data_IF_324233117260
#
_entry.id   IF_324233117260
#
_cell.length_a   1.000
_cell.length_b   1.000
_cell.length_c   1.000
_cell.angle_alpha   90.00
_cell.angle_beta   90.00
_cell.angle_gamma   90.00
#
_symmetry.space_group_name_H-M   'P 1'
#
loop_
_entity.id
_entity.type
_entity.pdbx_description
1 polymer ?
#
# COMPACT_ATOMS: atom_id res chain seq x y z
N UNK A 1 9.33 28.42 7.75
CA UNK A 1 8.09 27.24 7.66
C UNK A 1 7.11 27.95 8.49
N UNK A 2 5.52 27.67 7.45
CA UNK A 2 4.47 28.09 7.74
C UNK A 2 3.56 27.09 9.22
N UNK A 3 4.33 25.72 8.96
CA UNK A 3 3.54 25.19 9.84
C UNK A 3 4.45 24.63 11.30
N UNK A 4 3.96 24.41 11.94
CA UNK A 4 4.83 23.07 13.01
C UNK A 4 4.66 21.96 12.91
N UNK A 5 6.29 21.33 13.36
CA UNK A 5 6.09 19.48 13.55
C UNK A 5 5.60 19.40 14.75
N UNK A 6 4.65 18.41 15.15
CA UNK A 6 4.09 18.20 16.06
C UNK A 6 4.32 16.17 16.03
N UNK A 7 3.61 15.79 17.30
CA UNK A 7 4.47 14.09 17.45
C UNK A 7 4.10 13.22 16.17
N UNK A 8 4.84 12.24 16.50
CA UNK A 8 5.10 11.47 15.14
C UNK A 8 3.85 10.34 15.25
N UNK A 9 3.23 10.32 14.07
CA UNK A 9 1.89 9.34 14.07
C UNK A 9 1.93 8.61 13.11
N UNK A 10 3.14 8.02 12.58
CA UNK A 10 3.62 6.56 11.92
C UNK A 10 5.00 6.83 11.20
N UNK A 11 5.63 5.53 11.32
CA UNK A 11 6.55 5.61 10.82
C UNK A 11 7.02 4.47 9.57
N UNK A 12 7.08 4.66 8.43
CA UNK A 12 6.79 3.83 6.55
C UNK A 12 8.76 3.49 6.80
N UNK A 13 8.81 2.41 5.95
CA UNK A 13 10.24 2.13 5.07
C UNK A 13 11.43 3.20 5.25
N UNK A 14 10.74 4.12 4.73
CA UNK A 14 11.42 5.53 3.65
C UNK A 14 10.50 6.99 4.59
N UNK A 15 9.88 6.98 5.42
CA UNK A 15 9.41 7.87 5.77
C UNK A 15 9.12 8.13 6.71
N UNK A 16 9.21 9.17 7.64
CA UNK A 16 8.02 9.03 9.50
C UNK A 16 7.02 10.34 8.69
N UNK A 17 6.15 9.98 9.18
CA UNK A 17 4.84 10.83 9.00
C UNK A 17 4.23 11.83 10.29
N UNK A 18 4.24 12.76 11.00
CA UNK A 18 4.13 13.40 12.31
C UNK A 18 2.82 13.98 11.99
N UNK A 19 2.20 14.89 12.91
CA UNK A 19 0.94 15.78 13.18
C UNK A 19 2.14 17.32 12.14
N UNK A 20 1.63 18.25 11.53
CA UNK A 20 1.48 19.24 10.99
C UNK A 20 0.43 19.94 11.36
N UNK A 21 0.72 21.13 12.12
CA UNK A 21 0.03 22.26 13.05
C UNK A 21 0.30 23.76 11.62
N UNK A 22 -0.86 24.30 11.64
CA UNK A 22 -0.22 25.98 10.07
C UNK A 22 -0.21 26.70 11.38
N UNK A 23 0.72 27.66 11.24
CA UNK A 23 0.60 28.85 12.28
C UNK A 23 -0.44 29.48 12.10
N UNK A 24 -0.84 30.43 12.87
CA UNK A 24 -2.02 31.72 12.82
C UNK A 24 -1.79 32.72 11.78
N UNK A 25 -2.41 33.02 11.08
CA UNK A 25 -2.74 33.39 10.04
C UNK A 25 -2.38 33.53 8.61
N UNK A 26 -2.04 31.73 8.66
CA UNK A 26 -1.75 31.45 7.34
C UNK A 26 -2.77 30.31 6.82
N UNK A 27 -3.45 31.18 5.71
CA UNK A 27 -4.99 30.60 5.09
C UNK A 27 -4.44 29.74 4.00
N UNK A 28 -3.06 29.56 3.84
CA UNK A 28 -2.66 28.30 2.56
C UNK A 28 -3.12 27.13 2.99
N UNK A 29 -2.92 26.76 3.94
CA UNK A 29 -3.01 25.27 4.56
C UNK A 29 -4.18 24.57 5.39
N UNK A 30 -4.75 24.52 5.92
CA UNK A 30 -5.68 23.59 6.93
C UNK A 30 -5.02 23.82 8.36
N UNK A 31 -5.92 23.82 9.39
CA UNK A 31 -5.27 23.96 10.83
C UNK A 31 -4.64 22.75 11.43
N UNK A 32 -4.47 21.83 10.70
CA UNK A 32 -4.46 20.25 11.15
C UNK A 32 -3.82 19.75 9.38
N UNK A 33 -2.55 18.66 9.22
CA UNK A 33 -2.26 18.48 8.58
C UNK A 33 -1.59 16.80 8.83
N UNK A 34 -1.26 15.96 8.38
CA UNK A 34 0.25 14.93 8.21
C UNK A 34 0.89 15.67 7.40
N UNK A 35 2.79 15.96 7.88
CA UNK A 35 3.33 16.00 7.44
C UNK A 35 4.81 14.53 6.95
N UNK A 36 4.59 14.29 6.02
CA UNK A 36 5.55 13.03 5.71
C UNK A 36 6.75 13.51 4.96
N UNK A 37 7.69 12.89 5.91
CA UNK A 37 9.17 13.23 5.67
C UNK A 37 10.30 11.99 5.89
N UNK A 38 11.46 12.64 4.99
CA UNK A 38 12.39 11.73 4.73
C UNK A 38 13.83 13.07 4.48
N UNK A 39 14.91 11.75 4.87
CA UNK A 39 16.27 12.36 4.47
C UNK A 39 16.17 12.87 2.97
N UNK A 40 16.66 14.32 2.25
CA UNK A 40 16.84 14.43 1.50
C UNK A 40 17.26 13.14 0.01
N UNK A 41 18.25 12.60 0.45
CA UNK A 41 19.30 11.52 0.25
C UNK A 41 17.85 10.45 -0.35
N UNK A 42 17.21 10.28 0.25
CA UNK A 42 16.26 9.08 0.53
C UNK A 42 14.92 9.68 -0.11
N UNK A 43 14.76 10.85 -0.92
CA UNK A 43 13.35 11.42 -0.77
C UNK A 43 13.00 10.55 -2.44
N UNK A 44 13.28 9.56 -3.53
CA UNK A 44 12.79 9.66 -4.67
C UNK A 44 11.68 8.84 -4.82
N UNK A 45 11.47 8.30 -3.31
CA UNK A 45 9.71 8.01 -3.19
C UNK A 45 8.90 8.57 -2.95
N UNK A 46 9.33 9.59 -2.38
CA UNK A 46 8.69 10.64 -1.52
C UNK A 46 8.25 11.86 -2.81
N UNK A 47 9.30 12.13 -3.39
CA UNK A 47 9.14 12.75 -4.65
C UNK A 47 8.36 12.68 -5.64
N UNK A 48 8.17 10.89 -5.83
CA UNK A 48 7.60 10.08 -7.10
C UNK A 48 6.02 10.92 -6.55
N UNK A 49 5.88 10.22 -5.12
CA UNK A 49 4.38 10.17 -4.72
C UNK A 49 4.32 12.10 -4.83
N UNK A 50 4.69 13.06 -4.71
CA UNK A 50 4.03 14.21 -4.54
C UNK A 50 4.19 14.43 -6.29
N UNK A 51 4.99 13.98 -6.95
CA UNK A 51 4.37 14.34 -8.79
C UNK A 51 3.03 13.20 -9.26
N UNK A 52 2.93 12.26 -8.37
CA UNK A 52 1.69 11.70 -8.53
C UNK A 52 0.40 12.55 -7.95
N UNK A 53 0.61 12.84 -7.20
CA UNK A 53 -0.36 13.68 -6.78
C UNK A 53 -0.96 14.83 -6.92
N UNK A 54 0.16 15.51 -7.35
CA UNK A 54 0.18 16.59 -8.22
C UNK A 54 -0.70 16.71 -9.40
N UNK A 55 -0.71 15.53 -9.77
CA UNK A 55 -1.24 15.18 -11.10
C UNK A 55 -2.69 14.86 -10.94
N UNK A 56 -3.05 13.95 -10.18
CA UNK A 56 -4.06 13.15 -9.92
C UNK A 56 -5.10 14.62 -9.17
N UNK A 57 -4.15 15.54 -9.01
CA UNK A 57 -5.13 16.87 -8.18
C UNK A 57 -6.04 16.77 -7.86
N UNK A 58 -7.20 17.18 -7.21
CA UNK A 58 -8.24 17.22 -6.26
C UNK A 58 -9.73 16.42 -6.67
N UNK A 59 -9.30 14.71 -6.05
CA UNK A 59 -9.96 13.95 -6.13
C UNK A 59 -10.66 13.48 -4.82
N UNK A 60 -11.51 13.23 -4.40
CA UNK A 60 -12.22 12.90 -3.68
C UNK A 60 -11.74 11.96 -2.95
N UNK A 61 -11.48 10.68 -3.49
CA UNK A 61 -11.16 9.61 -3.14
C UNK A 61 -9.90 9.58 -2.75
N UNK A 62 -8.90 10.13 -3.53
CA UNK A 62 -7.61 10.27 -2.96
C UNK A 62 -7.04 11.39 -2.13
N UNK A 63 -5.90 10.88 -1.10
CA UNK A 63 -5.81 11.53 -0.21
C UNK A 63 -4.93 12.92 -0.67
N UNK A 64 -5.77 14.19 -0.05
CA UNK A 64 -5.08 15.14 -0.78
C UNK A 64 -3.64 16.02 -0.27
N UNK A 65 -2.84 16.64 -1.20
CA UNK A 65 -1.70 16.92 -0.87
C UNK A 65 -1.45 18.21 -1.13
N UNK A 66 -0.93 18.94 -0.44
CA UNK A 66 -1.09 20.25 -0.11
C UNK A 66 0.17 21.50 -0.60
N UNK A 67 1.25 19.87 -0.85
CA UNK A 67 2.28 20.27 -1.69
C UNK A 67 3.75 20.17 -0.78
N UNK A 68 4.51 20.47 -0.98
CA UNK A 68 6.02 19.90 -0.94
C UNK A 68 7.31 21.17 -0.11
N UNK A 69 8.10 20.80 0.79
CA UNK A 69 8.80 21.55 1.49
C UNK A 69 10.38 21.24 1.98
N UNK A 70 11.30 21.83 1.78
CA UNK A 70 12.05 21.51 2.41
C UNK A 70 12.61 22.25 3.62
N UNK A 71 13.34 21.07 4.67
CA UNK A 71 13.80 22.20 6.65
C UNK A 71 14.79 21.34 6.64
N UNK A 72 15.78 22.12 7.59
CA UNK A 72 16.74 21.40 8.55
C UNK A 72 16.25 21.64 9.78
N UNK A 73 16.86 20.33 10.22
CA UNK A 73 15.84 19.79 11.93
C UNK A 73 17.26 18.94 11.95
N UNK A 74 17.54 19.35 13.08
CA UNK A 74 18.79 18.58 13.68
C UNK A 74 20.33 18.74 13.31
N UNK A 75 20.10 20.14 12.02
CA UNK A 75 21.05 19.31 11.25
C UNK A 75 21.33 18.46 9.55
N UNK A 76 20.13 17.83 10.03
CA UNK A 76 19.73 17.10 8.96
C UNK A 76 18.96 18.22 7.78
N UNK A 77 18.52 17.85 6.33
CA UNK A 77 18.33 18.43 5.53
C UNK A 77 16.97 17.28 5.22
N UNK A 78 15.62 17.93 5.19
CA UNK A 78 14.64 16.87 5.45
C UNK A 78 13.56 17.51 4.02
N UNK A 79 12.98 16.34 2.87
CA UNK A 79 12.09 16.62 2.21
C UNK A 79 10.72 16.16 2.72
N UNK A 80 9.82 16.98 2.93
CA UNK A 80 8.43 17.38 3.42
C UNK A 80 7.74 16.99 2.53
N UNK A 81 6.33 16.63 2.58
CA UNK A 81 5.08 16.52 2.16
C UNK A 81 4.01 16.91 2.91
N UNK A 82 3.35 17.71 2.27
CA UNK A 82 2.25 18.16 3.40
C UNK A 82 0.92 17.62 2.95
N UNK A 83 0.11 16.98 3.66
CA UNK A 83 -0.77 15.90 3.33
C UNK A 83 -2.34 15.76 4.19
N UNK A 84 -3.34 15.93 3.29
CA UNK A 84 -4.43 15.76 4.69
C UNK A 84 -4.39 14.68 6.03
N UNK A 85 -4.97 15.10 6.91
CA UNK A 85 -4.59 14.31 7.89
C UNK A 85 -6.15 13.56 7.85
N UNK A 86 -5.56 11.83 8.16
CA UNK A 86 -6.75 11.21 8.22
C UNK A 86 -6.93 10.88 9.43
N UNK A 87 -7.90 11.59 10.31
CA UNK A 87 -8.14 11.48 12.05
C UNK A 87 -8.90 10.06 12.23
N UNK A 88 -9.23 9.59 11.13
CA UNK A 88 -9.62 7.57 11.82
C UNK A 88 -8.49 6.66 11.52
N UNK A 89 -7.53 7.20 11.16
CA UNK A 89 -5.71 6.04 10.80
C UNK A 89 -6.39 5.14 9.81
N UNK A 90 -5.64 4.02 9.37
CA UNK A 90 -6.25 3.23 8.63
C UNK A 90 -7.07 2.61 8.63
N UNK A 91 -7.63 1.62 7.30
CA UNK A 91 -8.24 0.82 7.51
C UNK A 91 -7.72 -0.30 8.28
N UNK A 92 -6.79 -0.70 7.95
CA UNK A 92 -5.99 -1.65 8.53
C UNK A 92 -5.59 -1.25 10.02
N UNK A 93 -5.65 -0.39 10.68
CA UNK A 93 -5.73 -0.26 12.04
C UNK A 93 -7.31 -0.40 12.57
N UNK A 94 -8.40 0.29 11.65
CA UNK A 94 -9.40 -0.18 12.42
C UNK A 94 -9.78 -1.43 12.10
N UNK A 95 -9.50 -2.15 10.98
CA UNK A 95 -9.35 -3.86 11.51
C UNK A 95 -8.97 -4.48 12.31
N UNK A 96 -7.55 -4.46 12.64
CA UNK A 96 -6.89 -4.63 13.63
C UNK A 96 -7.49 -4.52 15.00
N UNK A 97 -8.05 -3.13 15.73
CA UNK A 97 -9.17 -2.46 16.48
C UNK A 97 -10.10 -3.24 16.84
N UNK A 98 -10.73 -2.98 15.54
CA UNK A 98 -12.27 -3.99 15.92
C UNK A 98 -12.59 -5.48 15.45
N UNK A 99 -11.45 -5.99 14.78
CA UNK A 99 -11.94 -6.72 13.64
C UNK A 99 -12.69 -6.80 12.96
N UNK A 100 -13.39 -7.83 12.20
CA UNK A 100 -14.04 -7.88 10.75
C UNK A 100 -15.47 -6.43 10.76
N UNK A 101 -15.23 -6.17 9.40
CA UNK A 101 -16.45 -4.90 9.31
C UNK A 101 -17.42 -5.78 8.74
N UNK A 102 -18.77 -5.07 9.09
CA UNK A 102 -19.94 -5.80 9.33
C UNK A 102 -19.98 -5.50 7.25
N UNK A 103 -20.84 -6.06 6.98
CA UNK A 103 -20.85 -5.77 5.03
C UNK A 103 -21.28 -5.04 4.92
N UNK A 104 -21.83 -3.92 5.21
CA UNK A 104 -22.93 -2.42 5.20
C UNK A 104 -21.25 -1.84 4.66
N UNK A 105 -20.43 -1.53 5.94
CA UNK A 105 -18.88 -1.16 5.86
C UNK A 105 -18.29 -1.29 4.68
N UNK A 106 -18.06 -2.78 4.53
CA UNK A 106 -17.32 -3.45 3.67
C UNK A 106 -17.73 -2.90 2.30
N UNK A 107 -19.09 -2.77 1.85
CA UNK A 107 -19.31 -2.21 0.63
C UNK A 107 -19.24 -0.58 0.08
N UNK A 108 -19.36 -0.30 1.20
CA UNK A 108 -18.93 1.23 1.57
C UNK A 108 -17.87 2.01 0.96
N UNK A 109 -17.00 0.98 2.26
CA UNK A 109 -15.05 1.50 1.64
C UNK A 109 -14.62 0.84 0.09
N UNK A 110 -14.84 -0.52 -0.34
CA UNK A 110 -14.94 -0.61 -1.36
C UNK A 110 -15.37 0.11 -2.51
N UNK A 111 -16.61 0.75 -2.53
CA UNK A 111 -16.86 1.96 -3.51
C UNK A 111 -16.46 2.91 -3.69
N UNK A 112 -15.93 3.67 -2.34
CA UNK A 112 -15.09 4.82 -2.22
C UNK A 112 -13.76 4.54 -2.80
N UNK A 113 -13.15 3.60 -2.47
CA UNK A 113 -11.48 2.59 -3.32
C UNK A 113 -11.70 2.72 -4.57
N UNK A 114 -12.88 1.77 -5.03
CA UNK A 114 -13.32 1.61 -6.50
C UNK A 114 -13.79 2.73 -6.96
N UNK A 115 -14.12 4.15 -6.67
CA UNK A 115 -13.95 5.66 -7.49
C UNK A 115 -12.88 6.16 -7.41
N UNK A 116 -12.02 6.09 -6.25
CA UNK A 116 -10.28 6.31 -6.37
C UNK A 116 -9.47 5.56 -6.98
N UNK A 117 -9.96 4.52 -7.60
CA UNK A 117 -8.86 3.61 -8.90
C UNK A 117 -9.57 3.76 -9.77
N UNK A 118 -10.74 3.99 -10.00
CA UNK A 118 -11.47 4.29 -11.35
C UNK A 118 -10.81 5.79 -12.26
N UNK A 119 -10.81 7.21 -10.55
CA UNK A 119 -10.13 8.19 -11.43
C UNK A 119 -8.98 8.10 -11.80
N UNK A 120 -7.82 7.55 -10.65
CA UNK A 120 -6.42 6.90 -11.24
C UNK A 120 -6.22 6.26 -12.33
N UNK A 121 -7.05 5.75 -12.70
CA UNK A 121 -6.49 4.60 -13.77
C UNK A 121 -7.11 5.38 -15.11
N UNK A 122 -8.04 6.32 -14.76
CA UNK A 122 -8.77 7.30 -16.14
C UNK A 122 -7.86 8.28 -16.55
N UNK A 123 -6.92 8.70 -15.70
CA UNK A 123 -5.45 9.50 -15.50
C UNK A 123 -4.53 8.66 -15.81
N UNK A 124 -4.48 7.54 -16.12
CA UNK A 124 -3.25 7.03 -16.34
C UNK A 124 -2.10 6.29 -15.73
N UNK A 125 -2.88 6.14 -15.01
CA UNK A 125 -1.54 6.08 -13.40
C UNK A 125 -2.30 4.26 -12.89
N UNK A 126 -1.34 4.09 -12.33
CA UNK A 126 -1.23 2.40 -11.95
C UNK A 126 -0.87 2.77 -10.28
N UNK A 127 -1.66 2.50 -8.77
CA UNK A 127 -1.04 2.41 -7.71
C UNK A 127 -0.45 1.57 -7.40
N UNK A 128 0.11 0.77 -7.88
CA UNK A 128 0.73 -0.77 -7.46
C UNK A 128 1.33 -1.01 -6.02
N UNK A 129 0.54 -0.52 -4.96
CA UNK A 129 0.48 -1.03 -3.91
C UNK A 129 -0.92 -0.65 -2.72
N UNK A 130 -2.32 -0.97 -3.80
CA UNK A 130 -2.91 -0.99 -3.08
C UNK A 130 -3.21 -2.08 -1.28
N UNK A 131 -3.90 -1.87 -0.56
CA UNK A 131 -3.51 -1.97 0.68
C UNK A 131 -4.50 -1.46 1.66
N UNK A 132 -4.64 -2.10 3.14
CA UNK A 132 -5.68 -1.67 3.85
C UNK A 132 -4.39 -0.75 4.60
N UNK A 133 -3.45 -0.34 4.66
CA UNK A 133 -2.28 0.33 5.47
C UNK A 133 -2.58 1.71 4.54
N UNK A 134 -2.80 1.58 3.50
CA UNK A 134 -2.73 3.11 2.34
C UNK A 134 -4.01 3.40 2.41
N UNK A 135 -4.75 2.45 2.80
CA UNK A 135 -6.52 3.19 2.97
C UNK A 135 -6.96 3.88 4.03
N UNK A 136 -7.17 5.22 3.68
CA UNK A 136 -7.06 5.96 4.93
C UNK A 136 -8.70 6.68 5.40
N UNK A 137 -8.75 6.66 6.68
CA UNK A 137 -9.93 6.88 6.50
C UNK A 137 -9.97 8.48 7.44
N UNK A 138 -10.49 9.78 6.51
CA UNK A 138 -10.95 10.89 6.45
C UNK A 138 -12.61 11.26 7.05
N UNK A 139 -11.96 12.37 7.38
CA UNK A 139 -13.56 12.87 8.51
C UNK A 139 -14.42 14.04 7.18
N UNK A 140 -15.39 13.33 7.11
CA UNK A 140 -16.26 14.15 6.05
C UNK A 140 -17.07 14.92 7.00
N UNK A 141 -17.56 16.06 6.28
CA UNK A 141 -18.04 16.98 7.01
C UNK A 141 -19.37 16.75 8.07
N UNK A 142 -20.07 15.42 7.65
CA UNK A 142 -20.92 14.91 8.49
C UNK A 142 -20.74 13.94 9.82
N UNK A 143 -19.03 14.02 10.04
CA UNK A 143 -19.11 13.08 10.91
C UNK A 143 -18.88 11.66 10.96
N UNK A 144 -19.00 11.38 9.35
CA UNK A 144 -18.88 9.91 8.82
C UNK A 144 -16.93 9.98 8.12
N UNK A 145 -16.38 9.07 8.41
CA UNK A 145 -15.12 8.65 7.99
C UNK A 145 -15.61 8.19 6.52
N UNK A 146 -14.59 8.66 5.13
CA UNK A 146 -14.32 8.17 4.20
C UNK A 146 -13.24 7.02 3.90
N UNK A 147 -13.40 6.41 3.08
CA UNK A 147 -11.70 5.64 3.18
C UNK A 147 -11.45 6.47 1.15
N UNK A 148 -10.17 7.08 1.57
CA UNK A 148 -9.43 7.81 0.52
C UNK A 148 -7.95 6.87 0.14
N UNK A 149 -7.36 6.41 -0.80
CA UNK A 149 -6.13 6.09 -1.33
C UNK A 149 -4.97 7.36 -1.15
N UNK A 150 -3.91 6.21 -0.52
CA UNK A 150 -2.95 6.77 -0.11
C UNK A 150 -1.78 6.72 -0.20
N UNK A 151 -0.32 7.09 0.05
CA UNK A 151 1.05 6.78 -0.68
C UNK A 151 0.75 5.76 -2.09
N UNK A 152 1.24 6.98 -2.85
CA UNK A 152 1.91 6.76 -4.06
C UNK A 152 3.35 6.67 -4.32
N UNK A 153 3.70 6.70 -3.26
CA UNK A 153 5.52 6.38 -3.47
C UNK A 153 5.72 5.02 -5.02
N UNK A 154 4.71 4.33 -4.77
CA UNK A 154 5.02 3.00 -5.77
C UNK A 154 4.99 3.12 -7.24
N UNK A 155 3.37 4.33 -7.08
CA UNK A 155 2.86 4.57 -8.50
C UNK A 155 3.45 4.57 -9.59
N UNK A 156 2.76 4.14 -10.77
CA UNK A 156 3.82 4.51 -12.13
C UNK A 156 2.71 5.06 -13.12
N UNK A 157 3.03 5.61 -14.19
CA UNK A 157 2.16 5.80 -15.35
C UNK A 157 2.13 4.40 -16.36
N UNK A 158 0.42 4.19 -16.52
CA UNK A 158 0.39 2.82 -17.26
C UNK A 158 1.03 2.62 -18.39
N UNK A 159 0.95 3.81 -19.07
CA UNK A 159 2.53 3.46 -20.41
C UNK A 159 3.91 3.41 -20.61
N UNK A 160 4.12 3.54 -19.33
CA UNK A 160 5.77 3.88 -19.29
C UNK A 160 6.02 1.84 -19.01
N UNK A 161 6.58 1.31 -19.73
CA UNK A 161 7.27 0.22 -19.78
C UNK A 161 8.62 0.46 -18.60
N UNK A 162 8.65 -0.62 -17.80
CA UNK A 162 9.58 -0.17 -16.59
C UNK A 162 10.67 -0.46 -16.98
N UNK A 163 11.92 0.60 -17.18
CA UNK A 163 13.33 -0.08 -17.68
C UNK A 163 13.57 -1.19 -16.83
N UNK A 164 13.15 -0.98 -15.81
CA UNK A 164 13.84 -1.88 -14.20
C UNK A 164 12.85 -2.76 -14.16
N UNK A 165 12.85 -4.35 -14.66
CA UNK A 165 11.70 -5.45 -13.85
C UNK A 165 12.26 -5.53 -12.58
N UNK A 166 11.45 -4.84 -11.66
CA UNK A 166 11.83 -5.22 -10.28
C UNK A 166 10.36 -5.27 -9.42
N UNK A 167 10.01 -6.38 -8.56
CA UNK A 167 9.23 -6.37 -7.79
C UNK A 167 8.69 -5.28 -7.39
N UNK A 168 7.10 -4.67 -7.55
CA UNK A 168 6.64 -3.33 -6.71
C UNK A 168 5.58 -3.75 -5.81
N UNK A 169 5.31 -3.20 -4.76
CA UNK A 169 3.66 -3.76 -3.85
C UNK A 169 4.13 -4.46 -2.68
N UNK A 170 2.90 -4.97 -2.03
CA UNK A 170 3.39 -5.73 -0.76
C UNK A 170 2.87 -7.12 -1.15
N UNK A 171 3.60 -8.25 -0.98
CA UNK A 171 3.55 -9.70 -1.52
C UNK A 171 2.17 -10.42 -1.39
N UNK A 172 1.40 -9.90 -0.28
CA UNK A 172 0.26 -10.79 0.41
C UNK A 172 -0.80 -10.05 -0.50
N UNK A 173 -0.58 -9.21 -1.42
CA UNK A 173 -1.61 -7.89 -2.07
C UNK A 173 -1.15 -8.25 -3.82
N UNK A 174 -0.32 -8.73 -3.97
CA UNK A 174 0.42 -8.76 -5.54
C UNK A 174 -0.77 -10.45 -6.51
N UNK A 175 -0.48 -9.31 -7.31
CA UNK A 175 -1.65 -10.14 -8.61
C UNK A 175 -0.61 -11.17 -9.22
N UNK A 176 -1.11 -12.92 -10.16
CA UNK A 176 -0.30 -13.72 -9.97
C UNK A 176 0.50 -12.97 -11.35
N UNK A 177 -0.01 -12.39 -12.28
CA UNK A 177 0.53 -11.43 -13.32
C UNK A 177 1.78 -11.32 -12.51
N UNK A 178 1.90 -10.11 -12.00
CA UNK A 178 3.30 -9.05 -11.55
C UNK A 178 4.56 -10.05 -10.93
N UNK A 179 3.69 -11.50 -10.78
CA UNK A 179 5.13 -12.33 -10.29
C UNK A 179 5.57 -13.34 -11.55
N UNK A 180 4.93 -13.20 -12.56
CA UNK A 180 5.24 -13.69 -14.01
C UNK A 180 5.90 -12.94 -14.83
N UNK A 181 6.59 -11.50 -14.08
CA UNK A 181 7.51 -10.52 -14.29
C UNK A 181 6.10 -9.97 -15.73
N UNK A 182 5.17 -9.68 -15.57
CA UNK A 182 4.37 -8.84 -16.49
C UNK A 182 4.27 -7.38 -15.46
N UNK A 183 4.50 -6.39 -16.29
CA UNK A 183 4.03 -4.66 -15.30
C UNK A 183 2.99 -4.95 -14.64
N UNK A 184 2.98 -3.88 -13.30
CA UNK A 184 1.91 -3.54 -12.80
C UNK A 184 0.91 -3.17 -13.62
N UNK A 185 -0.53 -3.77 -13.72
CA UNK A 185 -1.94 -2.67 -14.70
C UNK A 185 -2.42 -2.35 -13.38
N UNK A 186 -3.54 -1.28 -14.14
CA UNK A 186 -4.54 -1.39 -13.48
C UNK A 186 -5.38 -3.12 -12.98
N UNK A 187 -5.42 -3.69 -13.33
CA UNK A 187 -5.77 -5.01 -13.57
C UNK A 187 -4.99 -5.63 -12.08
N UNK A 188 -3.57 -5.23 -11.57
CA UNK A 188 -3.06 -5.67 -10.84
C UNK A 188 -4.14 -4.81 -8.93
N UNK A 189 -3.97 -3.58 -9.09
CA UNK A 189 -4.88 -3.04 -8.34
C UNK A 189 -6.16 -3.58 -8.21
N UNK A 190 -6.49 -3.91 -9.25
CA UNK A 190 -8.00 -4.46 -8.45
C UNK A 190 -7.78 -5.90 -7.81
N UNK A 191 -7.14 -6.63 -8.03
CA UNK A 191 -6.78 -7.88 -7.64
C UNK A 191 -6.35 -7.62 -6.02
N UNK A 192 -5.24 -6.57 -5.69
CA UNK A 192 -5.11 -6.17 -4.48
C UNK A 192 -6.28 -5.39 -3.80
N UNK A 193 -7.48 -4.79 -4.34
CA UNK A 193 -8.76 -4.30 -3.38
C UNK A 193 -9.39 -5.54 -3.41
N UNK A 194 -9.52 -6.44 -3.89
CA UNK A 194 -10.00 -8.02 -3.47
C UNK A 194 -9.67 -8.71 -2.16
N UNK A 195 -8.13 -8.22 -2.06
CA UNK A 195 -7.64 -8.65 -1.53
C UNK A 195 -7.74 -7.90 0.17
N UNK A 196 -7.75 -6.73 -0.19
CA UNK A 196 -8.22 -5.57 1.25
C UNK A 196 -9.53 -5.92 1.23
N UNK A 197 -10.81 -6.44 0.76
CA UNK A 197 -12.01 -6.42 0.72
C UNK A 197 -12.04 -7.83 1.69
N UNK A 198 -11.54 -9.29 1.06
CA UNK A 198 -11.44 -9.90 2.09
C UNK A 198 -11.09 -9.78 3.35
N UNK A 199 -9.70 -9.01 3.31
CA UNK A 199 -9.18 -8.20 5.26
C UNK A 199 -10.11 -8.19 5.61
N UNK A 200 -10.81 -6.90 5.03
CA UNK A 200 -11.89 -6.39 5.56
C UNK A 200 -13.38 -6.86 6.52
N UNK A 201 -13.28 -7.94 5.43
CA UNK A 201 -14.58 -9.12 5.85
C UNK A 201 -14.49 -9.85 6.72
N UNK A 202 -13.11 -10.43 6.29
CA UNK A 202 -12.68 -11.73 7.57
C UNK A 202 -11.74 -11.04 8.84
N UNK A 203 -11.63 -10.09 8.83
CA UNK A 203 -10.65 -9.14 9.94
C UNK A 203 -9.13 -10.05 9.39
N UNK A 204 -9.03 -10.90 8.88
CA UNK A 204 -7.82 -11.81 8.37
C UNK A 204 -6.99 -11.97 7.14
N UNK A 205 -5.39 -11.84 7.04
CA UNK A 205 -5.46 -11.59 5.65
C UNK A 205 -5.63 -12.50 4.88
N UNK A 206 -5.89 -11.73 3.61
CA UNK A 206 -6.53 -12.57 2.41
C UNK A 206 -5.72 -14.17 1.93
N UNK A 207 -4.61 -14.55 2.32
CA UNK A 207 -3.89 -15.06 1.91
C UNK A 207 -3.60 -15.70 3.24
N UNK A 208 -4.01 -17.01 3.58
CA UNK A 208 -4.04 -17.46 5.07
C UNK A 208 -2.67 -18.20 5.06
N UNK A 209 -1.46 -18.25 5.78
CA UNK A 209 -0.56 -18.88 6.04
C UNK A 209 -0.04 -19.47 7.33
N UNK A 210 0.26 -20.90 6.98
CA UNK A 210 0.91 -21.37 8.80
C UNK A 210 1.64 -20.59 9.30
N UNK A 211 2.37 -20.85 10.60
CA UNK A 211 3.09 -19.76 11.10
C UNK A 211 4.33 -20.76 10.82
N UNK A 212 5.36 -20.05 10.74
CA UNK A 212 6.76 -20.06 9.71
C UNK A 212 6.39 -20.55 8.07
N UNK A 213 5.75 -20.10 7.61
CA UNK A 213 5.73 -20.15 6.10
C UNK A 213 6.36 -19.06 5.56
N UNK A 214 7.42 -19.17 4.56
CA UNK A 214 8.17 -18.30 4.50
C UNK A 214 7.71 -17.30 3.06
N UNK A 215 7.64 -16.33 2.45
CA UNK A 215 7.41 -15.56 2.13
C UNK A 215 7.61 -15.50 0.57
N UNK A 216 8.36 -16.30 0.28
CA UNK A 216 8.74 -17.23 -1.14
C UNK A 216 7.59 -18.08 -1.48
N UNK A 217 7.48 -19.04 -0.48
CA UNK A 217 5.95 -20.29 -0.09
C UNK A 217 4.77 -19.56 -0.90
N UNK A 218 4.44 -18.22 -0.09
CA UNK A 218 3.47 -17.39 -0.51
C UNK A 218 3.45 -17.07 -1.75
N UNK A 219 4.70 -16.45 -2.33
CA UNK A 219 4.49 -15.93 -3.78
C UNK A 219 4.66 -16.92 -4.87
N UNK A 220 5.07 -18.31 -4.42
CA UNK A 220 5.10 -19.28 -5.42
C UNK A 220 3.26 -20.02 -5.27
N UNK A 221 2.50 -19.97 -4.34
CA UNK A 221 1.42 -20.41 -3.73
C UNK A 221 0.56 -19.01 -4.89
N UNK A 222 0.56 -17.76 -4.52
CA UNK A 222 0.28 -16.91 -5.70
C UNK A 222 0.23 -17.15 -7.24
N UNK A 223 1.71 -17.44 -7.44
CA UNK A 223 2.34 -17.55 -8.88
C UNK A 223 1.45 -18.84 -9.71
N UNK A 224 2.04 -19.85 -8.85
CA UNK A 224 2.05 -21.32 -9.52
C UNK A 224 0.61 -21.60 -9.09
N UNK A 225 -0.02 -21.61 -8.46
CA UNK A 225 -1.25 -21.94 -7.61
C UNK A 225 -2.74 -22.06 -8.70
N UNK A 226 -3.08 -22.65 -8.74
CA UNK A 226 -4.45 -22.22 -9.16
C UNK A 226 -5.64 -21.57 -8.18
N UNK A 227 -5.33 -21.50 -6.89
CA UNK A 227 -5.27 -21.06 -6.13
C UNK A 227 -5.92 -19.36 -6.10
N UNK A 228 -6.91 -19.02 -5.45
CA UNK A 228 -7.16 -17.39 -4.96
C UNK A 228 -7.61 -17.20 -3.90
N UNK A 229 -7.02 -16.07 -3.17
CA UNK A 229 -7.80 -16.19 -1.64
C UNK A 229 -8.97 -16.60 -1.14
N UNK A 230 -9.14 -16.99 -0.08
CA UNK A 230 -10.60 -17.71 0.13
C UNK A 230 -11.55 -16.48 0.28
N UNK A 231 -12.58 -17.02 -0.10
CA UNK A 231 -13.59 -16.29 -0.01
C UNK A 231 -14.15 -16.30 1.59
N UNK A 232 -14.38 -15.06 1.92
CA UNK A 232 -15.13 -14.90 3.06
C UNK A 232 -16.51 -15.66 3.32
N UNK A 233 -17.22 -16.66 4.22
CA UNK A 233 -18.27 -17.44 4.33
C UNK A 233 -19.55 -15.90 4.69
N UNK A 234 -18.78 -15.52 5.47
CA UNK A 234 -20.05 -14.21 6.02
C UNK A 234 -20.18 -13.20 4.61
N UNK A 235 -19.76 -13.15 3.73
CA UNK A 235 -19.97 -12.53 2.12
C UNK A 235 -21.56 -12.92 1.74
N UNK A 236 -22.22 -12.09 1.66
CA UNK A 236 -23.13 -12.36 0.95
C UNK A 236 -22.89 -12.94 -0.76
N UNK A 237 -23.87 -13.41 -1.33
CA UNK A 237 -23.61 -14.25 -2.46
C UNK A 237 -23.00 -12.89 -3.54
N UNK A 238 -23.86 -11.78 -3.74
CA UNK A 238 -23.15 -10.42 -4.25
C UNK A 238 -21.90 -10.53 -3.91
N UNK A 239 -21.01 -10.26 -2.61
CA UNK A 239 -19.97 -10.26 -1.78
C UNK A 239 -19.15 -11.54 -2.64
N UNK A 240 -19.40 -12.73 -2.47
CA UNK A 240 -18.79 -13.88 -3.39
C UNK A 240 -18.53 -13.41 -4.75
N UNK A 241 -19.90 -13.15 -5.50
CA UNK A 241 -19.60 -12.75 -7.17
C UNK A 241 -18.58 -12.09 -7.50
N UNK A 242 -18.35 -10.63 -5.85
CA UNK A 242 -17.75 -9.57 -6.24
C UNK A 242 -16.09 -9.59 -6.38
N UNK A 243 -16.05 -10.78 -5.59
CA UNK A 243 -14.41 -11.28 -5.59
C UNK A 243 -14.32 -12.31 -6.13
N UNK A 244 -15.12 -13.08 -6.82
CA UNK A 244 -14.51 -13.45 -8.17
C UNK A 244 -14.22 -12.99 -9.15
N UNK A 245 -15.16 -11.78 -9.53
CA UNK A 245 -14.49 -10.73 -10.57
C UNK A 245 -13.25 -10.00 -10.41
N UNK A 246 -12.79 -10.18 -9.22
CA UNK A 246 -11.49 -9.20 -8.74
C UNK A 246 -10.85 -10.54 -8.97
N UNK A 247 -10.54 -11.53 -8.29
CA UNK A 247 -9.69 -12.70 -8.29
C UNK A 247 -9.51 -13.52 -10.49
N UNK A 248 -10.05 -12.94 -11.00
CA UNK A 248 -9.88 -12.87 -11.99
C UNK A 248 -8.72 -13.11 -12.65
N UNK A 249 -7.68 -14.54 -13.08
CA UNK A 249 -6.52 -14.79 -13.19
C UNK A 249 -5.63 -14.18 -13.97
N UNK A 250 -7.11 -13.88 -15.27
CA UNK A 250 -5.94 -13.29 -16.26
C UNK A 250 -6.50 -11.84 -16.26
N UNK A 251 -5.48 -11.14 -16.34
CA UNK A 251 -5.28 -9.46 -16.14
C UNK A 251 -6.75 -9.04 -17.46
N UNK A 252 -6.41 -9.40 -18.42
CA UNK A 252 -7.75 -9.20 -19.32
C UNK A 252 -8.79 -9.62 -19.06
N UNK A 253 -9.38 -10.05 -18.68
CA UNK A 253 -10.63 -10.76 -18.17
C UNK A 253 -11.01 -10.46 -16.85
N UNK A 254 -10.27 -9.80 -16.43
CA UNK A 254 -10.49 -8.84 -14.60
C UNK A 254 -11.19 -7.83 -15.03
N UNK A 255 -12.37 -7.70 -13.93
CA UNK A 255 -12.89 -6.50 -14.47
C UNK A 255 -12.76 -5.22 -14.06
N UNK A 256 -12.94 -4.48 -14.79
CA UNK A 256 -12.21 -2.47 -14.15
C UNK A 256 -13.00 -2.00 -13.03
N UNK A 257 -12.16 -1.23 -12.15
CA UNK A 257 -12.85 -0.23 -11.90
C UNK A 257 -14.31 0.03 -11.98
N UNK A 258 -14.28 0.30 -13.18
CA UNK A 258 -15.54 1.39 -13.82
C UNK A 258 -16.78 -0.07 -13.89
N UNK A 259 -16.63 -0.78 -14.04
CA UNK A 259 -17.57 -2.40 -14.60
C UNK A 259 -18.05 -2.78 -12.77
N UNK A 260 -16.90 -2.36 -12.16
CA UNK A 260 -17.05 -3.25 -10.63
C UNK A 260 -18.02 -2.16 -9.88
N UNK A 261 -17.81 -0.84 -10.26
CA UNK A 261 -19.04 0.09 -9.65
C UNK A 261 -20.10 0.03 -9.80
N UNK A 262 -20.30 -0.69 -11.07
CA UNK A 262 -21.62 -1.16 -11.64
C UNK A 262 -22.69 -2.30 -10.34
N UNK A 263 -21.34 -3.35 -10.11
CA UNK A 263 -21.96 -4.37 -9.76
C UNK A 263 -22.75 -3.97 -8.18
N UNK A 264 -23.79 -5.37 -8.60
CA UNK A 264 -24.75 -5.38 -7.30
C UNK A 264 -24.09 -5.11 -5.92
N UNK A 265 -23.24 -5.30 -5.69
CA UNK A 265 -22.81 -5.77 -4.06
C UNK A 265 -22.28 -4.21 -3.71
N UNK A 266 -21.95 -3.63 -4.62
CA UNK A 266 -21.33 -1.67 -3.94
C UNK A 266 -22.27 -1.10 -4.67
N UNK A 267 -23.54 -1.33 -5.22
CA UNK A 267 -24.41 -0.29 -6.34
C UNK A 267 -25.40 0.21 -5.16
N UNK A 268 -25.58 1.17 -4.88
CA UNK A 268 -26.37 1.69 -4.15
C UNK A 268 -26.22 1.86 -2.46
N UNK A 269 -24.86 1.80 -1.99
CA UNK A 269 -24.32 2.24 -0.73
C UNK A 269 -24.18 3.35 -0.47
N UNK A 270 -24.53 4.71 -1.17
CA UNK A 270 -24.58 6.08 -0.51
C UNK A 270 -24.92 6.31 0.70
N UNK A 271 -25.87 5.30 1.71
CA UNK A 271 -25.72 6.11 2.86
C UNK A 271 -24.81 6.29 3.92
N UNK A 272 -24.55 6.89 4.61
CA UNK A 272 -23.98 7.45 5.34
C UNK A 272 -24.22 6.86 6.95
N UNK A 273 -23.56 5.69 7.49
CA UNK A 273 -23.46 5.67 8.81
C UNK A 273 -23.12 5.89 9.63
N UNK A 274 -22.56 6.07 10.68
CA UNK A 274 -22.06 6.90 12.07
C UNK A 274 -21.03 6.12 12.03
N UNK A 275 -19.74 5.52 12.38
CA UNK A 275 -18.65 4.71 13.04
C UNK A 275 -18.55 4.91 14.82
N UNK A 276 -18.41 3.45 14.89
CA UNK A 276 -17.94 3.58 16.46
C UNK A 276 -16.56 4.51 16.66
N UNK A 277 -16.27 5.30 17.37
CA UNK A 277 -15.24 6.28 17.73
C UNK A 277 -14.74 5.55 19.07
N UNK A 278 -13.22 5.40 18.83
CA UNK A 278 -12.37 4.91 19.98
C UNK A 278 -11.72 6.36 20.70
N UNK A 279 -11.69 6.38 21.92
CA UNK A 279 -11.57 7.28 22.80
C UNK A 279 -9.90 7.44 22.98
N UNK A 280 -9.19 6.72 22.01
CA UNK A 280 -7.72 6.56 21.78
C UNK A 280 -7.45 6.76 20.64
N UNK A 281 -6.09 8.12 20.64
CA UNK A 281 -5.26 8.93 19.16
C UNK A 281 -4.90 7.40 18.35
N UNK A 282 -5.28 6.50 17.42
CA UNK A 282 -4.96 5.85 16.79
C UNK A 282 -3.79 6.60 16.39
N UNK A 283 -2.52 5.69 16.25
CA UNK A 283 -1.13 6.18 15.53
C UNK A 283 -1.31 5.41 14.34
N UNK A 284 -0.71 6.09 13.37
CA UNK A 284 -0.44 6.20 11.80
C UNK A 284 0.31 4.27 11.45
N UNK A 285 -0.03 3.68 10.12
CA UNK A 285 0.08 2.80 9.58
C UNK A 285 2.05 2.20 10.11
N UNK A 286 1.53 1.26 11.11
CA UNK A 286 3.23 0.12 10.85
C UNK A 286 3.33 -0.53 9.98
N UNK A 287 4.52 -0.92 9.81
CA UNK A 287 5.16 -1.85 8.69
C UNK A 287 4.10 -2.96 8.63
N UNK A 288 4.35 -3.11 7.71
CA UNK A 288 3.00 -4.27 6.96
C UNK A 288 3.11 -5.67 7.26
N UNK A 289 4.53 -5.98 8.40
CA UNK A 289 4.64 -7.07 8.80
C UNK A 289 4.54 -7.03 10.27
N UNK A 290 3.91 -6.01 11.13
CA UNK A 290 3.26 -6.16 12.25
C UNK A 290 2.23 -7.08 12.52
N UNK A 291 2.16 -8.13 12.20
CA UNK A 291 1.48 -9.43 12.56
C UNK A 291 2.00 -10.39 13.64
N UNK A 292 1.60 -10.40 14.58
CA UNK A 292 2.07 -10.99 15.92
C UNK A 292 2.75 -12.55 15.63
N UNK A 293 2.51 -12.76 14.52
CA UNK A 293 2.13 -14.05 14.28
C UNK A 293 3.64 -14.54 13.29
N UNK A 294 4.22 -13.45 13.29
CA UNK A 294 5.64 -13.32 12.29
C UNK A 294 6.88 -12.53 13.28
N UNK A 295 6.71 -12.18 14.45
CA UNK A 295 7.64 -12.09 14.95
C UNK A 295 8.56 -13.80 15.63
N UNK A 296 9.29 -13.91 15.25
CA UNK A 296 10.23 -15.02 15.50
C UNK A 296 11.03 -14.72 16.75
N UNK A 297 10.92 -15.42 17.72
CA UNK A 297 12.06 -15.49 18.98
C UNK A 297 13.53 -15.03 18.51
N UNK A 298 14.59 -13.98 18.53
CA UNK A 298 15.54 -13.79 17.87
C UNK A 298 16.59 -13.98 19.28
N UNK A 299 17.32 -14.90 19.57
CA UNK A 299 18.73 -14.81 20.43
C UNK A 299 19.96 -13.66 19.84
N UNK A 300 20.49 -13.02 20.83
CA UNK A 300 21.59 -11.83 19.82
C UNK A 300 22.84 -12.89 19.12
N UNK A 301 22.87 -12.10 18.31
CA UNK A 301 24.43 -12.90 17.64
C UNK A 301 25.74 -11.67 17.58
N UNK A 302 26.87 -12.09 17.68
CA UNK A 302 28.17 -11.08 17.89
C UNK A 302 28.38 -10.78 16.44
N UNK A 303 28.84 -9.62 16.50
CA UNK A 303 29.66 -8.61 15.40
C UNK A 303 30.48 -9.44 14.83
N UNK A 304 31.08 -9.18 13.62
CA UNK A 304 32.26 -9.80 12.69
C UNK A 304 33.17 -8.37 12.65
N UNK A 305 34.40 -8.08 12.70
CA UNK A 305 35.09 -7.61 11.53
C UNK A 305 35.54 -7.55 10.37
N UNK A 306 36.11 -7.02 10.00
CA UNK A 306 37.06 -7.41 8.49
C UNK A 306 36.79 -7.44 6.74
N UNK A 307 37.18 -6.02 6.11
CA UNK A 307 37.54 -5.83 4.92
C UNK A 307 37.88 -7.32 4.31
N UNK A 308 37.37 -6.80 2.96
CA UNK A 308 38.74 -7.29 1.79
C UNK A 308 37.85 -6.48 0.06
N UNK A 309 38.41 -6.14 -0.21
CA UNK A 309 38.17 -5.66 -1.91
C UNK A 309 38.77 -7.19 -2.45
N UNK A 310 37.97 -7.10 -3.92
CA UNK A 310 38.46 -6.77 -5.09
C UNK A 310 37.50 -6.55 -6.15
N UNK A 311 37.87 -6.13 -7.03
CA UNK A 311 37.28 -6.15 -8.24
C UNK A 311 36.94 -7.06 -8.83
N UNK A 312 36.57 -7.14 -10.46
CA UNK A 312 36.37 -7.28 -12.03
C UNK A 312 35.72 -7.61 -12.63
N UNK A 313 35.39 -6.55 -13.42
CA UNK A 313 35.32 -6.30 -14.66
C UNK A 313 34.09 -7.42 -15.83
N UNK A 314 33.64 -7.13 -16.78
CA UNK A 314 32.88 -7.25 -18.10
C UNK A 314 32.41 -8.23 -18.55
N UNK A 315 31.09 -7.95 -18.76
CA UNK A 315 30.70 -8.03 -20.56
C UNK A 315 30.12 -9.58 -20.67
N UNK A 316 29.16 -9.57 -21.16
CA UNK A 316 28.18 -10.03 -22.24
C UNK A 316 26.48 -9.85 -22.12
N UNK A 317 26.22 -9.31 -22.86
CA UNK A 317 24.62 -8.97 -23.20
C UNK A 317 24.15 -10.29 -23.68
N UNK A 318 23.54 -11.68 -23.04
CA UNK A 318 22.73 -12.55 -23.81
C UNK A 318 21.20 -12.14 -22.89
N UNK A 319 19.83 -12.29 -23.83
CA UNK A 319 18.94 -11.58 -23.59
C UNK A 319 18.27 -13.00 -23.49
N UNK A 320 18.53 -13.60 -21.96
CA UNK A 320 17.61 -14.71 -21.81
C UNK A 320 16.69 -14.63 -21.37
N UNK A 321 15.17 -14.76 -21.76
CA UNK A 321 13.87 -14.89 -21.10
C UNK A 321 14.29 -15.71 -19.68
N UNK A 322 14.54 -15.23 -18.66
CA UNK A 322 14.42 -16.23 -17.33
C UNK A 322 13.21 -16.67 -16.69
N UNK A 323 13.01 -17.72 -16.68
CA UNK A 323 11.91 -17.93 -16.47
C UNK A 323 10.79 -17.40 -14.85
N UNK A 324 10.08 -17.77 -14.94
CA UNK A 324 8.99 -17.08 -13.42
C UNK A 324 9.42 -17.82 -12.15
N UNK A 325 9.82 -19.03 -12.08
CA UNK A 325 10.46 -19.82 -11.44
C UNK A 325 11.78 -19.11 -10.98
N UNK A 326 13.08 -18.80 -12.20
CA UNK A 326 14.05 -18.33 -11.82
C UNK A 326 14.45 -16.95 -11.27
N UNK A 327 13.17 -16.32 -11.45
CA UNK A 327 13.28 -14.98 -10.92
C UNK A 327 12.69 -15.05 -9.69
N UNK A 328 11.92 -16.30 -8.96
CA UNK A 328 11.46 -16.38 -7.52
C UNK A 328 13.02 -16.67 -7.05
N UNK A 329 13.58 -17.86 -7.86
CA UNK A 329 15.01 -18.39 -7.56
C UNK A 329 16.14 -17.09 -7.03
N UNK A 330 16.05 -15.85 -7.87
CA UNK A 330 16.86 -14.91 -7.78
C UNK A 330 16.51 -14.20 -6.21
N UNK A 331 15.51 -14.14 -6.03
CA UNK A 331 14.62 -13.76 -4.55
C UNK A 331 15.62 -13.95 -3.30
N UNK A 332 15.75 -15.53 -3.30
CA UNK A 332 16.78 -16.15 -2.70
C UNK A 332 17.93 -16.21 -3.26
N UNK A 333 18.55 -15.16 -1.88
CA UNK A 333 20.03 -15.19 -1.45
C UNK A 333 20.38 -16.24 -0.61
N UNK A 334 21.40 -17.02 -0.72
CA UNK A 334 21.52 -17.48 0.64
C UNK A 334 21.25 -17.17 2.05
N UNK A 335 20.94 -15.86 2.31
CA UNK A 335 21.32 -15.41 3.65
C UNK A 335 19.40 -14.89 3.95
N UNK A 336 18.87 -15.62 4.79
CA UNK A 336 17.81 -15.26 4.87
C UNK A 336 17.58 -13.86 5.31
N UNK A 337 16.11 -13.30 4.48
CA UNK A 337 15.54 -11.72 4.64
C UNK A 337 15.24 -11.52 5.69
N UNK A 338 16.14 -10.37 5.64
CA UNK A 338 15.59 -10.13 6.99
C UNK A 338 15.03 -9.21 7.10
N UNK A 339 13.50 -9.08 7.50
CA UNK A 339 12.42 -9.02 7.02
C UNK A 339 12.17 -7.85 8.36
N UNK A 340 12.63 -7.10 9.15
CA UNK A 340 12.89 -6.38 10.24
C UNK A 340 14.02 -5.16 10.08
N UNK A 341 13.83 -5.18 9.07
CA UNK A 341 15.11 -4.20 8.18
C UNK A 341 14.46 -4.15 6.51
N UNK A 342 13.73 -2.69 6.63
CA UNK A 342 12.90 -2.25 5.53
C UNK A 342 14.06 -2.06 4.39
N UNK A 343 15.06 -2.33 4.51
CA UNK A 343 16.18 -1.87 3.30
C UNK A 343 16.09 -2.82 1.80
N UNK A 344 15.55 -4.63 2.50
CA UNK A 344 15.80 -5.56 1.12
C UNK A 344 15.06 -5.50 -0.17
N UNK A 345 13.65 -5.17 0.41
CA UNK A 345 12.66 -5.41 -1.14
C UNK A 345 12.93 -4.62 -1.91
N UNK A 346 13.51 -3.26 -2.41
CA UNK A 346 14.69 -2.41 -3.19
C UNK A 346 15.74 -3.14 -4.01
N UNK A 347 16.08 -3.96 -3.40
CA UNK A 347 17.20 -4.31 -3.21
C UNK A 347 17.93 -5.36 -3.92
N UNK A 348 16.89 -6.76 -4.39
CA UNK A 348 16.60 -7.62 -5.57
C UNK A 348 16.97 -7.40 -6.93
N UNK A 349 18.12 -7.00 -7.08
CA UNK A 349 18.51 -6.57 -8.66
C UNK A 349 18.37 -7.99 -9.69
#
# INVERSE_FOLDING_TARGET
MTWVRGGTIGRGSFATVSLAVSRAGEDRFPPLMAVKSCGVEDSATLRNETQVLSRLGDCQEVLRCYGDEYSCEGGRELYNVLLEYAAGGSLADYVRDFGALVESDVKRYARSILRGLDYIHGVGFVHCDVKLQNLLLCSSNDSVFCAKIGDFGLAKKAEKVAEKKGFRGTPMYMAPECLSGEEHSAAADIWALGCAVVEMASGKPAWQCQPGTDANALLFRIWGGKASPETPSELSEEGKDFLEKCFLRDPRKRWTAEMLLDHPFVAGTDVTVPLKQSDEASTSPRSPFDFPEWASDHAPSPTPDSEACFDRDLNSSSHSRTSPADRIRQLVTDQTPNWSVSESWFAVR
#
